data_IF_975485768853
#
_entry.id   IF_975485768853
#
_cell.length_a   1.000
_cell.length_b   1.000
_cell.length_c   1.000
_cell.angle_alpha   90.00
_cell.angle_beta   90.00
_cell.angle_gamma   90.00
#
_symmetry.space_group_name_H-M   'P 1'
#
loop_
_entity.id
_entity.type
_entity.pdbx_description
1 polymer ?
#
# COMPACT_ATOMS: atom_id res chain seq x y z
N UNK A 1 -3.76 17.42 -5.85
CA UNK A 1 -2.61 18.56 -5.96
C UNK A 1 -3.84 19.90 -4.48
N UNK A 2 -2.91 20.94 -4.23
CA UNK A 2 -3.53 21.47 -3.10
C UNK A 2 -4.97 21.95 -3.67
N UNK A 3 -5.05 22.37 -4.85
CA UNK A 3 -6.51 22.84 -4.98
C UNK A 3 -7.97 22.10 -4.66
N UNK A 4 -7.55 20.88 -4.95
CA UNK A 4 -8.52 19.37 -4.68
C UNK A 4 -8.29 19.55 -3.01
N UNK A 5 -7.23 19.29 -2.30
CA UNK A 5 -6.79 19.19 -1.21
C UNK A 5 -7.49 20.60 -0.24
N UNK A 6 -7.74 21.77 -0.95
CA UNK A 6 -8.50 22.53 -0.10
C UNK A 6 -10.01 22.56 -0.59
N UNK A 7 -10.66 22.43 -1.54
CA UNK A 7 -11.70 21.56 -1.72
C UNK A 7 -12.12 20.84 -0.52
N UNK A 8 -11.51 19.19 -0.80
CA UNK A 8 -12.09 18.84 0.68
C UNK A 8 -11.81 19.17 2.00
N UNK A 9 -11.18 19.86 2.13
CA UNK A 9 -10.91 20.30 4.09
C UNK A 9 -11.79 21.13 3.87
N UNK A 10 -12.45 22.18 3.26
CA UNK A 10 -13.43 23.35 2.88
C UNK A 10 -14.94 22.59 3.16
N UNK A 11 -15.07 21.52 2.78
CA UNK A 11 -16.59 21.10 1.71
C UNK A 11 -16.61 19.81 3.33
N UNK A 12 -15.62 19.44 3.55
CA UNK A 12 -15.82 18.20 4.25
C UNK A 12 -16.80 16.98 3.74
N UNK A 13 -16.38 16.59 2.32
CA UNK A 13 -17.39 15.79 1.45
C UNK A 13 -17.08 14.34 2.01
N UNK A 14 -17.65 13.57 2.20
CA UNK A 14 -17.24 11.83 2.58
C UNK A 14 -16.99 11.58 0.74
N UNK A 15 -15.77 10.84 0.38
CA UNK A 15 -15.75 10.62 -0.89
C UNK A 15 -15.50 9.22 -0.79
N UNK A 16 -16.16 8.48 -1.91
CA UNK A 16 -16.48 7.17 -2.27
C UNK A 16 -14.89 6.50 -2.58
N UNK A 17 -14.75 5.30 -2.44
CA UNK A 17 -13.09 4.78 -2.95
C UNK A 17 -12.80 4.86 -3.61
N UNK A 18 -13.78 4.54 -4.82
CA UNK A 18 -13.15 4.74 -6.70
C UNK A 18 -12.90 6.12 -6.69
N UNK A 19 -13.29 7.66 -6.35
CA UNK A 19 -13.23 8.55 -6.27
C UNK A 19 -11.87 9.09 -5.50
N UNK A 20 -11.34 8.47 -4.36
CA UNK A 20 -10.51 8.33 -3.56
C UNK A 20 -9.11 7.70 -4.02
N UNK A 21 -9.27 6.71 -4.94
CA UNK A 21 -8.06 6.49 -5.87
C UNK A 21 -7.93 7.15 -7.07
N UNK A 22 -9.32 8.02 -7.89
CA UNK A 22 -8.83 8.40 -9.05
C UNK A 22 -7.90 9.91 -8.44
N UNK A 23 -8.23 10.28 -7.49
CA UNK A 23 -7.46 11.58 -6.68
C UNK A 23 -6.18 11.25 -6.07
N UNK A 24 -5.89 10.29 -5.81
CA UNK A 24 -4.52 9.62 -5.80
C UNK A 24 -4.07 9.74 -4.08
N UNK A 25 -5.58 9.50 -3.28
CA UNK A 25 -5.42 9.62 -2.08
C UNK A 25 -5.40 8.04 -1.62
N UNK A 26 -5.23 7.21 -2.28
CA UNK A 26 -5.48 5.74 -1.76
C UNK A 26 -4.26 4.50 -3.25
N UNK A 27 -3.90 4.11 -2.69
CA UNK A 27 -3.34 3.80 -3.85
C UNK A 27 -3.58 2.09 -4.83
N UNK A 28 -4.78 1.98 -3.96
CA UNK A 28 -5.56 0.44 -3.87
C UNK A 28 -6.96 0.52 -3.47
N UNK A 29 -7.79 0.11 -4.59
CA UNK A 29 -8.69 -0.24 -4.20
C UNK A 29 -9.44 -1.77 -3.89
N UNK A 30 -10.06 -2.45 -3.42
CA UNK A 30 -10.33 -3.85 -3.15
C UNK A 30 -12.00 -3.75 -2.92
N UNK A 31 -12.43 -4.42 -3.95
CA UNK A 31 -13.66 -4.61 -4.38
C UNK A 31 -14.53 -6.12 -4.01
N UNK A 32 -15.88 -6.57 -3.81
CA UNK A 32 -15.87 -7.71 -3.70
C UNK A 32 -15.80 -8.13 -5.22
N UNK A 33 -15.75 -9.69 -5.84
CA UNK A 33 -15.88 -10.50 -6.82
C UNK A 33 -16.73 -11.16 -6.63
N UNK A 34 -17.57 -11.70 -7.86
CA UNK A 34 -18.74 -12.55 -7.17
C UNK A 34 -18.39 -14.49 -7.09
N UNK A 35 -16.82 -14.10 -7.05
CA UNK A 35 -16.13 -15.30 -6.55
C UNK A 35 -16.30 -15.39 -4.97
N UNK A 36 -16.41 -14.33 -4.06
CA UNK A 36 -16.02 -14.20 -2.66
C UNK A 36 -17.56 -15.05 -2.38
N UNK A 37 -17.87 -15.96 -1.95
CA UNK A 37 -18.67 -16.56 -1.40
C UNK A 37 -20.07 -15.90 -0.79
N UNK A 38 -20.88 -14.93 -1.60
CA UNK A 38 -21.64 -13.76 -1.19
C UNK A 38 -22.75 -14.58 -0.56
N UNK A 39 -23.34 -13.49 0.30
CA UNK A 39 -24.37 -14.08 1.11
C UNK A 39 -25.60 -13.88 0.53
N UNK A 40 -26.17 -14.69 0.51
CA UNK A 40 -27.54 -14.75 -0.86
C UNK A 40 -28.28 -13.38 -0.81
N UNK A 41 -28.98 -13.17 -1.86
CA UNK A 41 -29.63 -12.21 -2.33
C UNK A 41 -30.95 -11.93 -0.71
N UNK A 42 -31.24 -11.66 -0.52
CA UNK A 42 -32.30 -11.00 0.33
C UNK A 42 -33.43 -10.51 -0.26
N UNK A 43 -34.85 -10.68 -0.21
CA UNK A 43 -35.96 -10.09 -0.60
C UNK A 43 -36.44 -8.88 -0.11
N UNK A 44 -36.53 -7.69 -1.00
CA UNK A 44 -36.17 -6.60 -0.64
C UNK A 44 -37.54 -6.18 0.41
N UNK A 45 -38.13 -7.12 0.99
CA UNK A 45 -39.01 -6.58 2.40
C UNK A 45 -38.69 -6.60 3.59
N UNK A 46 -37.16 -7.84 4.46
CA UNK A 46 -37.04 -7.83 5.25
C UNK A 46 -35.55 -7.05 5.65
N UNK A 47 -35.95 -5.99 6.36
CA UNK A 47 -34.91 -4.89 6.38
C UNK A 47 -33.95 -5.46 7.51
N UNK A 48 -34.35 -6.12 8.56
CA UNK A 48 -33.33 -7.08 9.61
C UNK A 48 -32.63 -8.02 8.81
N UNK A 49 -33.09 -9.04 7.49
CA UNK A 49 -31.56 -9.81 6.72
C UNK A 49 -30.84 -8.76 6.16
N UNK A 50 -31.53 -7.71 5.64
CA UNK A 50 -30.08 -6.61 4.66
C UNK A 50 -29.21 -5.93 5.66
N UNK A 51 -29.95 -5.72 6.97
CA UNK A 51 -28.66 -4.95 7.87
C UNK A 51 -27.40 -6.25 7.99
N UNK A 52 -28.05 -7.83 8.49
CA UNK A 52 -27.44 -8.61 8.27
C UNK A 52 -26.45 -8.85 7.90
N UNK A 53 -27.03 -8.84 6.42
CA UNK A 53 -26.24 -8.77 5.16
C UNK A 53 -25.15 -7.92 4.79
N UNK A 54 -25.66 -6.78 5.21
CA UNK A 54 -24.33 -5.30 5.19
C UNK A 54 -23.37 -5.98 6.14
N UNK A 55 -23.82 -6.38 7.35
CA UNK A 55 -22.46 -6.31 8.05
C UNK A 55 -21.56 -7.48 8.39
N UNK A 56 -22.41 -8.96 7.04
CA UNK A 56 -21.22 -9.90 7.32
C UNK A 56 -20.65 -9.83 5.87
N UNK A 57 -21.18 -8.76 4.21
CA UNK A 57 -20.29 -8.17 4.03
C UNK A 57 -19.08 -7.36 3.96
N UNK A 58 -19.22 -6.46 4.74
CA UNK A 58 -18.36 -5.56 5.67
C UNK A 58 -17.52 -6.50 6.25
N UNK A 59 -17.45 -7.34 7.10
CA UNK A 59 -16.92 -8.47 7.98
C UNK A 59 -15.71 -9.23 6.82
N UNK A 60 -16.40 -9.44 5.77
CA UNK A 60 -15.80 -10.21 4.26
C UNK A 60 -14.56 -9.26 4.05
N UNK A 61 -15.29 -7.80 3.41
CA UNK A 61 -14.46 -6.88 2.85
C UNK A 61 -13.20 -6.64 3.69
N UNK A 62 -13.48 -6.48 5.33
CA UNK A 62 -12.24 -5.84 5.84
C UNK A 62 -11.37 -7.16 6.08
N UNK A 63 -11.90 -8.65 6.21
CA UNK A 63 -11.26 -10.07 6.21
C UNK A 63 -9.48 -9.47 4.41
N UNK A 64 -10.43 -9.52 3.52
CA UNK A 64 -9.66 -8.98 2.28
C UNK A 64 -8.98 -8.25 1.84
N UNK A 65 -9.35 -6.93 2.49
CA UNK A 65 -8.37 -5.59 2.67
C UNK A 65 -7.13 -6.36 3.11
N UNK A 66 -7.16 -6.78 4.72
CA UNK A 66 -6.69 -6.86 5.57
C UNK A 66 -5.06 -8.36 5.03
N UNK A 67 -5.91 -9.15 4.17
CA UNK A 67 -4.92 -10.15 3.69
C UNK A 67 -3.95 -9.67 2.54
N UNK A 68 -4.49 -8.45 1.87
CA UNK A 68 -4.09 -7.79 0.75
C UNK A 68 -3.11 -7.10 1.52
N UNK A 69 -3.09 -6.25 2.23
CA UNK A 69 -2.31 -5.56 3.59
C UNK A 69 -0.83 -6.45 3.91
N UNK A 70 -1.48 -7.93 4.15
CA UNK A 70 -0.79 -8.63 4.89
C UNK A 70 0.44 -8.87 3.45
N UNK A 71 -0.20 -9.68 2.48
CA UNK A 71 1.04 -9.62 0.92
C UNK A 71 1.41 -8.82 0.52
N UNK A 72 1.13 -7.37 0.61
CA UNK A 72 2.17 -6.25 0.06
C UNK A 72 3.31 -6.05 1.28
N UNK A 73 2.80 -6.33 2.71
CA UNK A 73 4.10 -6.34 3.59
C UNK A 73 5.43 -7.23 3.53
N UNK A 74 4.31 -8.57 3.29
CA UNK A 74 5.28 -9.68 2.83
C UNK A 74 6.11 -9.78 1.66
N UNK A 75 6.11 -9.00 1.25
CA UNK A 75 6.70 -8.22 -0.58
C UNK A 75 7.98 -7.41 -0.18
N UNK A 76 7.49 -6.56 1.03
CA UNK A 76 8.30 -5.78 1.50
C UNK A 76 9.22 -6.57 2.51
N UNK A 77 8.53 -7.43 3.26
CA UNK A 77 9.49 -7.99 4.11
C UNK A 77 10.83 -8.95 3.35
N UNK A 78 10.47 -9.16 2.17
CA UNK A 78 11.61 -10.36 1.37
C UNK A 78 12.83 -9.62 1.00
N UNK A 79 12.83 -8.32 1.29
CA UNK A 79 14.09 -7.33 0.67
C UNK A 79 14.76 -7.04 2.25
N UNK A 80 16.19 -6.61 2.03
CA UNK A 80 16.90 -6.21 3.24
C UNK A 80 16.08 -5.98 4.01
N UNK A 81 16.44 -5.59 5.60
CA UNK A 81 15.54 -4.60 6.44
C UNK A 81 16.10 -3.33 6.21
N UNK A 82 17.62 -3.29 6.51
CA UNK A 82 18.53 -1.85 6.11
C UNK A 82 18.53 -1.23 5.48
N UNK A 83 18.39 -1.97 4.33
CA UNK A 83 17.89 -1.62 2.70
C UNK A 83 16.80 -0.38 2.91
N UNK A 84 15.37 -1.24 3.56
CA UNK A 84 14.32 -1.04 2.76
C UNK A 84 14.05 0.81 3.90
N UNK A 85 15.07 0.25 4.97
CA UNK A 85 14.57 1.87 6.47
C UNK A 85 15.90 2.92 5.72
N UNK A 86 16.78 2.63 5.13
CA UNK A 86 17.86 3.42 4.65
C UNK A 86 16.80 4.27 3.51
N UNK A 87 16.28 3.56 2.86
CA UNK A 87 15.63 3.96 1.44
C UNK A 87 14.44 4.66 1.84
N UNK A 88 13.35 4.25 2.92
CA UNK A 88 12.64 4.99 3.23
C UNK A 88 13.12 6.61 4.05
N UNK A 89 13.83 6.36 4.65
CA UNK A 89 14.68 7.30 5.00
C UNK A 89 15.14 8.74 4.18
N UNK A 90 15.93 8.31 3.17
CA UNK A 90 16.23 8.79 1.96
C UNK A 90 15.04 9.77 1.67
N UNK A 91 14.00 8.83 0.96
CA UNK A 91 12.91 9.30 0.17
C UNK A 91 11.94 10.21 1.01
N UNK A 92 11.70 10.05 2.27
CA UNK A 92 10.94 10.86 3.30
C UNK A 92 11.95 12.44 3.54
N UNK A 93 13.16 12.24 3.52
CA UNK A 93 14.36 13.40 3.54
C UNK A 93 14.28 14.59 2.36
N UNK A 94 14.26 13.87 1.19
CA UNK A 94 14.93 14.11 0.34
C UNK A 94 13.76 14.77 -0.35
N UNK A 95 12.77 14.54 0.12
CA UNK A 95 11.07 14.94 -0.93
C UNK A 95 11.07 16.78 -0.27
N UNK A 96 12.02 16.49 1.12
CA UNK A 96 11.49 18.20 1.26
C UNK A 96 12.81 18.62 1.25
N UNK A 97 14.07 18.11 0.28
CA UNK A 97 15.59 18.58 0.39
C UNK A 97 15.55 19.32 -0.98
N UNK A 98 16.45 20.73 -1.53
CA UNK A 98 16.46 20.87 -2.91
C UNK A 98 17.65 19.51 -3.40
N UNK A 99 17.52 19.24 -5.08
CA UNK A 99 18.09 18.36 -5.73
C UNK A 99 19.45 18.19 -5.30
N UNK A 100 20.16 18.62 -5.10
CA UNK A 100 21.65 18.82 -4.65
C UNK A 100 21.29 17.73 -3.86
N UNK A 101 21.04 18.08 -2.38
CA UNK A 101 21.30 17.88 -1.12
C UNK A 101 20.42 16.57 -1.04
N UNK A 102 19.12 16.19 -2.11
CA UNK A 102 18.93 15.24 -2.09
C UNK A 102 19.85 14.09 -2.90
N UNK A 103 20.61 14.55 -4.15
CA UNK A 103 21.25 13.47 -4.76
C UNK A 103 22.52 12.96 -3.85
N UNK A 104 22.60 13.82 -2.65
CA UNK A 104 24.41 13.78 -2.14
C UNK A 104 23.91 12.90 -0.39
N UNK A 105 22.62 13.12 -0.62
CA UNK A 105 21.82 11.99 0.47
C UNK A 105 21.72 10.47 -0.09
N UNK A 106 21.00 10.85 -1.55
CA UNK A 106 21.04 9.69 -1.68
C UNK A 106 22.35 8.50 -2.35
N UNK A 107 23.49 9.27 -2.58
CA UNK A 107 24.77 8.89 -2.65
C UNK A 107 25.15 8.30 -1.37
N UNK A 108 24.68 8.98 -0.13
CA UNK A 108 25.30 8.41 0.91
C UNK A 108 24.31 7.25 1.26
N UNK A 109 23.34 7.38 1.42
CA UNK A 109 22.28 6.22 1.74
C UNK A 109 22.70 5.13 1.11
N UNK A 110 22.79 4.99 -0.36
CA UNK A 110 23.56 3.70 -1.38
C UNK A 110 24.84 3.26 -1.06
N UNK A 111 25.61 4.09 -0.77
CA UNK A 111 27.46 3.62 -0.02
C UNK A 111 27.01 2.63 1.40
N UNK A 112 26.36 3.35 2.12
CA UNK A 112 26.00 2.33 3.69
C UNK A 112 24.91 1.36 3.34
N UNK A 113 23.93 1.45 2.57
CA UNK A 113 23.59 -0.51 1.75
C UNK A 113 24.84 -0.61 0.85
N UNK A 114 25.42 -0.74 0.36
CA UNK A 114 26.50 -1.12 -0.31
C UNK A 114 27.96 -1.47 0.64
N UNK A 115 27.82 -0.80 1.54
CA UNK A 115 29.26 -1.57 2.98
C UNK A 115 28.33 -2.66 3.41
N UNK A 116 26.84 -2.47 3.63
CA UNK A 116 26.54 -3.92 4.60
C UNK A 116 26.42 -5.19 3.93
N UNK A 117 26.63 -6.27 5.18
CA UNK A 117 26.90 -7.46 4.75
C UNK A 117 25.76 -8.26 3.40
N UNK A 118 24.60 -7.45 3.49
CA UNK A 118 23.40 -8.06 3.13
C UNK A 118 23.54 -7.95 1.57
N UNK A 119 24.47 -6.98 1.27
CA UNK A 119 24.46 -6.82 -0.73
C UNK A 119 25.60 -8.03 -0.69
N UNK A 120 26.00 -9.05 -0.16
CA UNK A 120 26.94 -9.74 -0.99
C UNK A 120 26.31 -11.38 -1.01
N UNK A 121 25.40 -11.39 0.23
CA UNK A 121 24.54 -12.53 0.22
C UNK A 121 22.87 -12.20 -1.13
N UNK A 122 22.55 -10.98 -1.08
CA UNK A 122 21.25 -10.75 -1.56
C UNK A 122 22.14 -10.35 -3.67
N UNK A 123 23.30 -10.19 -3.72
CA UNK A 123 23.44 -10.26 -4.88
C UNK A 123 24.13 -11.31 -5.19
N UNK A 124 24.88 -12.69 -4.76
CA UNK A 124 25.12 -14.08 -4.74
C UNK A 124 23.44 -14.84 -5.24
N UNK A 125 22.42 -14.51 -4.17
CA UNK A 125 21.09 -15.10 -4.03
C UNK A 125 20.82 -14.69 -5.75
N UNK A 126 20.87 -13.84 -6.37
CA UNK A 126 20.30 -13.08 -7.16
C UNK A 126 20.83 -13.50 -8.76
N UNK A 127 22.62 -13.94 -8.54
CA UNK A 127 22.75 -14.28 -9.65
C UNK A 127 22.96 -15.75 -9.74
N UNK A 128 22.53 -16.64 -8.90
CA UNK A 128 22.37 -17.82 -8.62
C UNK A 128 20.67 -18.14 -8.74
N UNK A 129 19.66 -17.49 -8.96
CA UNK A 129 18.56 -17.48 -9.31
C UNK A 129 18.30 -17.85 -10.56
N UNK A 130 19.01 -16.94 -11.44
CA UNK A 130 19.38 -17.28 -12.66
C UNK A 130 19.95 -18.90 -13.65
N UNK A 131 20.70 -19.57 -12.67
CA UNK A 131 20.94 -20.94 -12.58
C UNK A 131 19.61 -22.00 -12.09
N UNK A 132 18.53 -21.39 -12.48
CA UNK A 132 17.59 -22.53 -11.96
C UNK A 132 16.23 -22.32 -12.54
#
# INVERSE_FOLDING_TARGET
GPAKAKELVFTGKMIPAEEAFQLGLVNNVISLTPDDNLPPEVAADDKEKQKERSIQIAKLLNNKLMNECIAMGKQIAKNSFNAVKVSKMLVNRGMDADLETGLRLEIYGWSLCFAHEDRKKMMSDFLNKSKK
#
